data_IF_135977615082
#
_entry.id   IF_135977615082
#
_cell.length_a   1.000
_cell.length_b   1.000
_cell.length_c   1.000
_cell.angle_alpha   90.00
_cell.angle_beta   90.00
_cell.angle_gamma   90.00
#
_symmetry.space_group_name_H-M   'P 1'
#
loop_
_entity.id
_entity.type
_entity.pdbx_description
1 polymer ?
#
# COMPACT_ATOMS: atom_id res chain seq x y z
N UNK A 1 -16.16 -22.01 -15.50
CA UNK A 1 -15.06 -22.41 -15.79
C UNK A 1 -14.61 -21.40 -14.15
N UNK A 2 -13.64 -22.02 -13.91
CA UNK A 2 -13.11 -21.45 -12.72
C UNK A 2 -11.41 -21.30 -12.83
N UNK A 3 -10.93 -20.14 -12.96
CA UNK A 3 -9.64 -20.04 -13.31
C UNK A 3 -9.12 -20.12 -12.04
N UNK A 4 -8.12 -20.72 -12.09
CA UNK A 4 -6.96 -21.67 -10.64
C UNK A 4 -5.64 -20.74 -10.85
N UNK A 5 -5.49 -19.69 -11.89
CA UNK A 5 -3.91 -19.34 -11.91
C UNK A 5 -3.77 -17.70 -11.01
N UNK A 6 -2.93 -17.76 -10.93
CA UNK A 6 -1.98 -16.68 -10.06
C UNK A 6 -1.20 -16.06 -11.17
N UNK A 7 -1.72 -14.46 -11.41
CA UNK A 7 -0.89 -13.80 -12.74
C UNK A 7 -0.19 -13.10 -11.78
N UNK A 8 -0.06 -12.86 -10.61
CA UNK A 8 1.48 -12.22 -9.95
C UNK A 8 2.76 -13.10 -10.03
N UNK A 9 1.61 -14.34 -9.68
CA UNK A 9 3.22 -15.35 -9.54
C UNK A 9 3.33 -16.10 -10.57
N UNK A 10 2.61 -15.86 -11.67
CA UNK A 10 2.96 -16.67 -13.12
C UNK A 10 2.47 -17.99 -12.99
N UNK A 11 1.62 -18.36 -11.84
CA UNK A 11 1.50 -19.88 -11.71
C UNK A 11 0.20 -20.01 -11.97
N UNK A 12 0.05 -21.99 -12.36
CA UNK A 12 -1.39 -22.14 -12.92
C UNK A 12 -2.08 -21.92 -13.83
N UNK A 13 -3.41 -21.68 -14.39
CA UNK A 13 -4.50 -21.40 -15.83
C UNK A 13 -4.32 -19.77 -15.74
N UNK A 14 -3.94 -19.34 -16.38
CA UNK A 14 -3.79 -17.79 -17.04
C UNK A 14 -4.86 -17.41 -17.52
N UNK A 15 -5.60 -16.69 -17.80
CA UNK A 15 -6.23 -16.44 -19.00
C UNK A 15 -5.91 -15.31 -19.61
N UNK A 16 -4.88 -14.99 -21.02
CA UNK A 16 -4.31 -14.00 -21.66
C UNK A 16 -5.46 -13.75 -22.63
N UNK A 17 -6.15 -14.38 -23.03
CA UNK A 17 -7.08 -13.48 -23.96
C UNK A 17 -8.16 -11.86 -23.38
N UNK A 18 -7.57 -11.40 -24.24
CA UNK A 18 -8.32 -9.67 -24.33
C UNK A 18 -9.88 -9.75 -24.95
N UNK A 19 -10.64 -10.27 -24.25
CA UNK A 19 -12.15 -10.68 -24.26
C UNK A 19 -13.02 -10.50 -23.14
N UNK A 20 -14.15 -9.80 -23.90
CA UNK A 20 -15.45 -9.64 -22.59
C UNK A 20 -15.51 -11.25 -21.80
N UNK A 21 -15.24 -10.88 -20.59
CA UNK A 21 -15.14 -12.20 -19.34
C UNK A 21 -16.87 -11.29 -18.91
N UNK A 22 -17.00 -12.75 -18.89
CA UNK A 22 -18.79 -13.29 -17.95
C UNK A 22 -18.68 -13.79 -16.47
N UNK A 23 -18.92 -13.35 -15.64
CA UNK A 23 -18.45 -14.27 -14.55
C UNK A 23 -19.92 -14.86 -14.19
N UNK A 24 -20.27 -15.85 -14.22
CA UNK A 24 -21.29 -16.69 -13.20
C UNK A 24 -20.88 -16.98 -11.77
N UNK A 25 -21.81 -16.27 -10.64
CA UNK A 25 -21.84 -16.66 -9.25
C UNK A 25 -22.97 -17.36 -9.53
N UNK A 26 -22.96 -18.70 -8.47
CA UNK A 26 -24.00 -19.70 -8.09
C UNK A 26 -23.85 -20.14 -6.22
N UNK A 27 -24.35 -19.81 -5.25
CA UNK A 27 -24.24 -20.52 -4.13
C UNK A 27 -24.14 -21.95 -3.81
N UNK A 28 -24.24 -23.16 -5.22
CA UNK A 28 -24.55 -24.56 -5.21
C UNK A 28 -25.94 -24.54 -4.23
N UNK A 29 -26.26 -26.03 -4.63
CA UNK A 29 -27.22 -26.34 -4.38
C UNK A 29 -27.28 -26.70 -2.30
N UNK A 30 -28.37 -26.45 -1.88
CA UNK A 30 -28.98 -26.01 -0.43
C UNK A 30 -29.99 -26.45 -0.08
N UNK A 31 -30.71 -27.36 1.07
CA UNK A 31 -31.63 -27.20 1.61
C UNK A 31 -32.32 -25.87 2.50
N UNK A 32 -33.21 -25.82 1.94
CA UNK A 32 -33.83 -24.95 2.83
C UNK A 32 -35.37 -25.98 3.42
N UNK A 33 -35.30 -25.95 4.61
CA UNK A 33 -37.02 -26.29 5.61
C UNK A 33 -37.75 -25.31 5.41
N UNK A 34 -39.04 -26.11 5.12
CA UNK A 34 -40.17 -25.09 5.39
C UNK A 34 -39.93 -24.14 6.47
N UNK A 35 -40.42 -22.71 6.30
CA UNK A 35 -40.50 -22.09 7.64
C UNK A 35 -38.89 -21.32 7.88
N UNK A 36 -37.94 -21.89 7.11
CA UNK A 36 -36.49 -21.36 7.50
C UNK A 36 -36.31 -20.33 5.90
N UNK A 37 -35.37 -19.21 6.19
CA UNK A 37 -35.07 -18.51 5.64
C UNK A 37 -33.34 -18.30 5.07
N UNK A 38 -32.93 -18.61 4.32
CA UNK A 38 -31.68 -18.00 4.11
C UNK A 38 -30.95 -16.91 2.98
N UNK A 39 -30.23 -15.87 4.19
CA UNK A 39 -29.79 -14.55 3.16
C UNK A 39 -28.80 -14.88 2.55
N UNK A 40 -28.67 -13.93 1.08
CA UNK A 40 -27.21 -14.03 0.23
C UNK A 40 -27.21 -12.79 0.32
N UNK A 41 -25.45 -12.59 0.75
CA UNK A 41 -24.81 -11.62 0.27
C UNK A 41 -23.92 -11.34 -0.23
N UNK A 42 -24.17 -11.13 -1.83
CA UNK A 42 -23.11 -10.50 -2.90
C UNK A 42 -22.40 -9.29 -3.33
N UNK A 43 -21.12 -9.42 -3.24
CA UNK A 43 -20.29 -8.41 -2.96
C UNK A 43 -19.41 -8.60 -4.47
N UNK A 44 -19.46 -7.29 -5.10
CA UNK A 44 -17.92 -7.23 -6.36
C UNK A 44 -17.29 -6.34 -5.52
N UNK A 45 -15.98 -6.51 -5.52
CA UNK A 45 -14.74 -6.08 -5.03
C UNK A 45 -13.53 -5.75 -6.01
N UNK A 46 -13.43 -4.87 -6.05
CA UNK A 46 -12.48 -3.89 -7.53
C UNK A 46 -11.88 -2.89 -6.58
N UNK A 47 -10.55 -3.89 -7.33
CA UNK A 47 -8.78 -3.15 -6.21
C UNK A 47 -8.54 -2.49 -7.50
N UNK A 48 -8.03 -1.41 -7.24
CA UNK A 48 -7.39 -0.17 -8.06
C UNK A 48 -5.59 0.11 -7.76
N UNK A 49 -4.95 -1.05 -8.61
CA UNK A 49 -3.26 -0.67 -8.33
C UNK A 49 -2.56 0.33 -8.86
N UNK A 50 -1.28 0.41 -8.94
CA UNK A 50 -0.54 1.08 -10.12
C UNK A 50 -0.58 0.24 -11.15
N UNK A 51 -0.72 -0.61 -11.61
CA UNK A 51 -0.83 -1.89 -12.46
C UNK A 51 -1.21 -2.78 -12.43
N UNK A 52 -1.66 -3.32 -13.88
CA UNK A 52 -2.84 -4.57 -13.62
C UNK A 52 -2.28 -5.80 -12.53
N UNK A 53 -1.46 -6.38 -12.19
CA UNK A 53 -0.53 -7.06 -11.25
C UNK A 53 -0.73 -7.02 -10.10
N UNK A 54 -0.47 -5.14 -9.26
CA UNK A 54 -0.86 -4.49 -8.41
C UNK A 54 -1.99 -4.06 -8.01
N UNK A 55 -3.18 -4.27 -9.26
CA UNK A 55 -4.55 -4.19 -9.17
C UNK A 55 -4.99 -5.87 -8.08
N UNK A 56 -4.58 -6.81 -9.14
CA UNK A 56 -4.45 -8.21 -8.59
C UNK A 56 -4.55 -8.44 -7.14
N UNK A 57 -3.45 -8.12 -6.65
CA UNK A 57 -2.78 -8.18 -5.34
C UNK A 57 -3.45 -7.38 -4.50
N UNK A 58 -4.02 -5.86 -5.07
CA UNK A 58 -4.93 -5.78 -3.83
C UNK A 58 -6.83 -6.04 -3.77
N UNK A 59 -6.52 -6.68 -5.41
CA UNK A 59 -8.10 -7.49 -4.44
C UNK A 59 -7.84 -8.36 -3.91
N UNK A 60 -7.21 -9.24 -4.21
CA UNK A 60 -6.67 -10.62 -3.30
C UNK A 60 -6.59 -10.36 -1.55
N UNK A 61 -6.46 -9.03 -1.37
CA UNK A 61 -6.22 -9.04 0.06
C UNK A 61 -7.16 -7.92 0.47
N UNK A 62 -7.90 -8.01 -0.14
CA UNK A 62 -9.27 -7.16 -0.19
C UNK A 62 -10.43 -8.44 0.37
N UNK A 63 -10.47 -9.45 -0.14
CA UNK A 63 -11.16 -10.63 -0.77
C UNK A 63 -10.59 -11.43 0.94
N UNK A 64 -9.86 -11.48 1.27
CA UNK A 64 -9.05 -12.20 2.23
C UNK A 64 -9.26 -11.30 3.38
N UNK A 65 -9.25 -10.14 3.44
CA UNK A 65 -9.88 -9.28 4.75
C UNK A 65 -11.66 -9.65 4.76
N UNK A 66 -12.12 -9.83 3.58
CA UNK A 66 -13.67 -10.28 4.04
C UNK A 66 -14.45 -11.09 4.22
N UNK A 67 -13.32 -12.60 3.27
CA UNK A 67 -13.89 -13.86 3.95
C UNK A 67 -13.36 -13.78 5.58
N UNK A 68 -12.16 -13.49 6.16
CA UNK A 68 -11.64 -13.78 7.45
C UNK A 68 -13.06 -13.46 8.28
N UNK A 69 -13.52 -12.02 8.11
CA UNK A 69 -14.51 -11.42 8.96
C UNK A 69 -15.94 -12.31 8.70
N UNK A 70 -16.33 -12.71 7.89
CA UNK A 70 -17.40 -13.63 7.62
C UNK A 70 -17.29 -15.06 8.26
N UNK A 71 -16.21 -15.48 8.42
CA UNK A 71 -15.39 -16.81 9.15
C UNK A 71 -15.32 -16.59 10.78
N UNK A 72 -15.27 -15.49 11.06
CA UNK A 72 -15.51 -15.07 12.31
C UNK A 72 -16.83 -14.83 12.70
N UNK A 73 -18.08 -14.97 11.54
CA UNK A 73 -19.37 -14.93 12.12
C UNK A 73 -19.60 -13.48 13.09
N UNK A 74 -18.69 -12.10 12.72
CA UNK A 74 -19.43 -11.24 12.31
C UNK A 74 -19.93 -10.92 11.46
N UNK A 75 -21.19 -10.71 11.57
CA UNK A 75 -22.39 -10.38 10.84
C UNK A 75 -23.01 -9.44 10.12
N UNK A 76 -22.06 -8.01 11.03
CA UNK A 76 -21.98 -7.24 10.92
C UNK A 76 -20.45 -6.26 10.14
N UNK A 77 -20.82 -6.79 8.70
CA UNK A 77 -20.11 -5.85 7.24
C UNK A 77 -21.13 -4.98 7.86
N UNK A 78 -19.92 -3.70 8.07
CA UNK A 78 -20.66 -1.93 7.61
C UNK A 78 -21.24 -2.29 6.27
N UNK A 79 -22.30 -2.44 5.57
CA UNK A 79 -22.66 -2.02 4.06
C UNK A 79 -22.22 -0.46 4.12
N UNK A 80 -21.41 0.44 4.70
CA UNK A 80 -20.79 1.45 4.18
C UNK A 80 -19.40 0.98 3.46
N UNK A 81 -20.10 1.58 2.13
CA UNK A 81 -18.40 1.80 1.60
C UNK A 81 -17.66 2.43 2.42
N UNK A 82 -16.87 1.72 2.99
CA UNK A 82 -15.29 2.09 3.29
C UNK A 82 -15.40 2.04 2.32
N UNK A 83 -15.23 2.93 1.07
CA UNK A 83 -14.22 3.44 0.33
C UNK A 83 -13.24 2.80 1.39
N UNK A 84 -12.30 1.91 0.44
CA UNK A 84 -10.68 1.93 1.48
C UNK A 84 -10.22 3.05 0.09
N UNK A 85 -10.32 3.73 0.97
CA UNK A 85 -9.64 5.23 0.56
C UNK A 85 -7.99 4.62 1.62
N UNK A 86 -7.81 4.06 0.63
CA UNK A 86 -6.17 4.13 0.57
C UNK A 86 -6.59 5.20 -0.25
N UNK A 87 -6.36 6.40 0.20
CA UNK A 87 -6.95 7.25 -0.64
C UNK A 87 -5.15 7.74 -1.21
N UNK A 88 -5.28 7.15 -2.21
CA UNK A 88 -4.13 8.21 -2.84
C UNK A 88 -3.70 9.06 -2.70
N UNK A 89 -2.87 9.48 -2.01
CA UNK A 89 -2.98 11.11 -1.12
C UNK A 89 -2.63 11.76 -2.57
N UNK A 90 -3.82 12.81 -2.61
CA UNK A 90 -3.86 13.50 -3.67
C UNK A 90 -2.57 14.76 -3.52
N UNK A 91 -1.85 14.45 -3.05
CA UNK A 91 -0.42 15.66 -2.77
C UNK A 91 0.54 14.98 -2.56
N UNK A 92 1.55 15.37 -2.66
CA UNK A 92 2.97 15.19 -2.14
C UNK A 92 3.13 15.72 -0.76
N UNK A 93 3.41 15.18 0.05
CA UNK A 93 4.23 15.59 1.33
C UNK A 93 5.20 14.87 1.82
N UNK A 94 6.40 16.06 2.65
CA UNK A 94 7.45 14.97 3.34
C UNK A 94 7.08 15.50 4.65
N UNK A 95 6.75 14.83 6.01
CA UNK A 95 6.58 14.98 7.07
C UNK A 95 7.85 15.07 7.89
N UNK A 96 7.67 16.03 8.72
CA UNK A 96 9.37 16.00 10.01
C UNK A 96 9.41 14.71 10.19
N UNK A 97 11.13 14.19 10.57
CA UNK A 97 11.23 13.15 11.02
C UNK A 97 10.71 13.04 12.48
N UNK A 98 10.38 11.77 13.06
CA UNK A 98 10.07 11.24 14.31
C UNK A 98 10.48 10.46 14.66
N UNK A 99 11.59 10.39 15.98
CA UNK A 99 11.75 11.53 16.95
C UNK A 99 12.46 12.96 16.15
N UNK A 100 12.99 13.96 16.68
CA UNK A 100 13.52 15.00 15.94
C UNK A 100 13.83 16.16 17.48
N UNK A 101 14.63 15.91 18.00
CA UNK A 101 16.12 14.95 17.75
C UNK A 101 15.87 13.69 18.01
N UNK A 102 16.53 12.82 17.95
CA UNK A 102 17.16 11.35 17.46
C UNK A 102 18.34 11.04 17.96
N UNK A 103 18.29 9.96 18.86
CA UNK A 103 19.46 8.89 18.94
C UNK A 103 19.24 7.68 19.07
N UNK A 104 19.56 6.50 18.63
CA UNK A 104 19.81 6.57 16.77
C UNK A 104 19.24 6.82 15.50
N UNK A 105 18.21 5.93 16.31
CA UNK A 105 17.04 6.17 15.09
C UNK A 105 15.83 6.86 15.17
N UNK A 106 15.14 7.25 13.76
CA UNK A 106 13.90 8.13 13.08
C UNK A 106 13.32 7.13 12.20
N UNK A 107 12.17 7.72 12.46
CA UNK A 107 11.69 7.17 11.36
C UNK A 107 10.98 8.47 10.29
N UNK A 108 10.99 8.85 8.88
CA UNK A 108 10.26 9.54 7.89
C UNK A 108 9.46 9.50 7.34
N UNK A 109 8.30 10.45 7.46
CA UNK A 109 7.12 9.86 6.49
C UNK A 109 6.62 10.66 5.04
N UNK A 110 6.38 9.91 4.40
CA UNK A 110 6.23 10.65 3.18
C UNK A 110 5.02 10.30 2.23
N UNK A 111 4.39 10.88 1.64
CA UNK A 111 3.35 10.60 0.60
C UNK A 111 3.28 10.61 -1.05
N UNK A 112 3.21 9.61 -1.83
CA UNK A 112 3.27 9.52 -3.45
C UNK A 112 2.01 9.65 -3.53
N UNK A 113 1.13 10.79 -4.23
CA UNK A 113 0.04 10.53 -4.97
C UNK A 113 0.40 9.99 -6.07
N UNK A 114 0.93 9.60 -6.94
CA UNK A 114 1.33 9.06 -8.05
C UNK A 114 2.97 7.89 -7.73
N UNK A 115 2.84 6.90 -8.64
CA UNK A 115 4.14 6.02 -8.82
C UNK A 115 4.84 6.62 -9.81
N UNK A 116 5.90 6.44 -9.17
CA UNK A 116 7.16 6.81 -10.14
C UNK A 116 8.59 6.54 -9.32
N UNK A 117 9.86 6.86 -9.94
CA UNK A 117 11.02 7.18 -9.07
C UNK A 117 10.99 7.84 -8.34
N UNK A 118 12.29 7.77 -6.98
CA UNK A 118 12.16 8.00 -6.19
C UNK A 118 13.26 8.33 -5.35
N UNK A 119 13.65 9.15 -5.22
CA UNK A 119 15.00 9.17 -4.45
C UNK A 119 15.09 10.21 -3.62
N UNK A 120 15.90 9.30 -2.35
CA UNK A 120 15.52 9.73 -0.75
C UNK A 120 16.94 10.13 -0.13
N UNK A 121 17.92 11.08 0.12
CA UNK A 121 18.98 11.00 0.61
C UNK A 121 19.49 12.19 1.81
N UNK A 122 20.51 11.69 2.39
CA UNK A 122 20.56 12.31 3.62
C UNK A 122 22.13 13.21 2.98
N UNK A 123 22.19 14.57 3.46
CA UNK A 123 23.44 15.54 3.36
C UNK A 123 23.43 16.19 4.76
N UNK A 124 24.96 16.64 4.90
CA UNK A 124 25.00 17.57 6.14
C UNK A 124 25.03 18.57 5.58
N UNK A 125 25.54 19.75 6.55
CA UNK A 125 25.52 20.48 6.69
C UNK A 125 26.21 21.80 5.37
N UNK A 126 27.43 21.22 4.79
CA UNK A 126 28.05 21.27 3.67
C UNK A 126 27.05 21.06 2.11
N UNK A 127 26.13 20.36 2.10
CA UNK A 127 25.50 19.57 1.21
C UNK A 127 26.27 18.37 0.59
N UNK A 128 27.41 18.42 1.26
CA UNK A 128 27.92 16.55 1.54
C UNK A 128 27.01 15.18 1.40
N UNK A 129 26.90 14.41 0.20
CA UNK A 129 25.70 13.26 0.49
C UNK A 129 26.62 12.39 1.18
N UNK A 130 25.81 12.16 2.23
CA UNK A 130 26.11 11.37 3.39
C UNK A 130 25.62 9.72 3.20
N UNK A 131 24.14 9.70 2.98
CA UNK A 131 23.61 8.35 2.43
C UNK A 131 22.43 8.40 1.79
N UNK A 132 22.10 7.46 0.70
CA UNK A 132 20.83 7.49 0.12
C UNK A 132 20.25 6.21 0.71
N UNK A 133 18.93 6.57 0.86
CA UNK A 133 17.93 5.80 2.01
C UNK A 133 17.12 5.04 0.56
N UNK A 134 16.64 6.00 0.00
CA UNK A 134 15.96 5.31 -1.10
C UNK A 134 16.60 5.40 -2.31
N UNK A 135 16.22 4.87 -3.51
CA UNK A 135 16.50 4.83 -4.41
C UNK A 135 15.56 4.02 -5.55
N UNK A 136 14.79 4.72 -6.32
CA UNK A 136 14.18 3.21 -6.85
C UNK A 136 12.58 3.59 -7.14
N UNK A 137 11.48 2.89 -8.18
CA UNK A 137 10.65 3.26 -8.41
C UNK A 137 9.59 2.59 -6.99
N UNK A 138 8.55 3.50 -6.63
CA UNK A 138 8.00 3.18 -5.41
C UNK A 138 6.42 3.40 -6.13
N UNK A 139 5.64 2.40 -5.61
CA UNK A 139 4.12 2.88 -5.64
C UNK A 139 3.78 4.31 -4.63
N UNK A 140 2.44 4.49 -6.01
CA UNK A 140 1.53 5.47 -4.76
C UNK A 140 1.08 5.75 -3.41
N UNK A 141 1.28 5.86 -3.03
CA UNK A 141 1.00 5.71 -1.12
C UNK A 141 1.36 6.57 -0.41
N UNK A 142 1.29 6.28 1.02
CA UNK A 142 1.58 6.64 2.46
C UNK A 142 2.90 5.71 2.68
N UNK A 143 4.01 6.20 2.64
CA UNK A 143 5.38 5.42 2.89
C UNK A 143 6.00 5.98 4.25
N UNK A 144 7.38 5.39 4.72
CA UNK A 144 8.08 5.42 6.13
C UNK A 144 9.29 4.91 5.58
N UNK A 145 10.20 5.40 5.97
CA UNK A 145 11.98 4.91 5.97
C UNK A 145 12.07 5.31 7.27
N UNK A 146 13.13 4.10 7.81
CA UNK A 146 13.60 4.29 9.04
C UNK A 146 14.96 4.66 8.38
N UNK A 147 15.82 5.37 9.31
CA UNK A 147 16.86 6.10 9.39
C UNK A 147 17.80 5.71 10.67
N UNK A 148 18.84 5.08 10.67
CA UNK A 148 19.86 4.66 11.70
C UNK A 148 21.53 5.58 11.46
N UNK A 149 20.99 6.33 12.65
CA UNK A 149 22.32 7.55 12.75
C UNK A 149 23.55 6.79 13.24
N UNK A 150 23.96 5.86 14.49
CA UNK A 150 24.95 5.56 14.82
C UNK A 150 26.21 5.61 13.96
N UNK A 151 26.72 5.81 13.00
CA UNK A 151 27.54 6.15 12.28
C UNK A 151 28.42 7.18 12.07
N UNK A 152 27.07 8.79 12.50
CA UNK A 152 27.12 9.83 12.08
C UNK A 152 27.05 10.13 13.57
N UNK A 153 28.09 11.50 13.25
CA UNK A 153 28.41 12.64 14.89
C UNK A 153 26.83 12.78 14.82
N UNK A 154 26.95 13.99 16.50
CA UNK A 154 25.77 14.61 16.70
C UNK A 154 25.90 15.90 15.64
N UNK A 155 25.11 16.15 15.35
CA UNK A 155 24.97 17.40 14.52
C UNK A 155 23.40 17.38 13.63
N UNK A 156 23.35 18.45 12.93
CA UNK A 156 22.21 18.57 11.78
C UNK A 156 22.79 18.07 10.47
N UNK A 157 21.37 17.24 9.97
CA UNK A 157 21.49 16.79 8.66
C UNK A 157 19.98 17.32 8.15
N UNK A 158 20.43 17.13 6.65
CA UNK A 158 18.85 17.15 5.61
C UNK A 158 18.85 16.11 5.03
N UNK A 159 17.34 15.73 4.98
CA UNK A 159 16.64 14.44 3.55
C UNK A 159 16.08 15.47 3.43
N UNK A 160 16.30 15.02 1.73
CA UNK A 160 16.03 15.48 0.51
C UNK A 160 15.40 14.27 0.00
N UNK A 161 13.68 14.66 -0.23
CA UNK A 161 13.52 13.60 -1.53
C UNK A 161 12.68 14.18 -2.50
N UNK A 162 13.19 13.12 -3.68
CA UNK A 162 13.02 13.88 -4.96
C UNK A 162 11.97 12.48 -5.70
N UNK A 163 10.75 13.14 -6.25
CA UNK A 163 10.06 12.12 -7.14
C UNK A 163 9.33 13.13 -8.11
N UNK A 164 9.88 12.38 -9.25
CA UNK A 164 8.96 13.08 -10.48
C UNK A 164 9.67 14.51 -10.27
N UNK A 165 8.44 15.85 -10.58
CA UNK A 165 8.73 17.04 -10.13
C UNK A 165 8.57 17.80 -9.06
N UNK A 166 8.78 16.64 -8.07
CA UNK A 166 8.37 16.55 -6.64
C UNK A 166 9.63 17.26 -6.14
N UNK A 167 10.06 17.95 -5.52
CA UNK A 167 11.36 18.39 -4.48
C UNK A 167 11.05 18.76 -3.24
N UNK A 168 11.71 17.83 -1.76
CA UNK A 168 11.37 18.31 -0.38
C UNK A 168 12.41 17.96 0.47
N UNK A 169 12.66 18.96 1.47
CA UNK A 169 13.80 18.66 2.13
C UNK A 169 13.36 18.88 3.77
N UNK A 170 13.96 18.31 4.94
CA UNK A 170 13.48 18.48 6.06
C UNK A 170 14.90 18.25 6.97
N UNK A 171 15.21 18.91 7.70
CA UNK A 171 16.08 19.32 8.80
C UNK A 171 15.89 17.89 10.19
N UNK A 172 16.77 17.71 10.17
CA UNK A 172 16.96 16.55 10.98
C UNK A 172 18.19 16.59 12.13
N UNK A 173 17.98 16.29 13.68
CA UNK A 173 18.67 16.42 14.42
C UNK A 173 19.21 15.52 15.27
N UNK A 174 20.56 14.87 14.77
CA UNK A 174 21.14 13.85 15.41
C UNK A 174 21.64 14.52 17.27
N UNK A 175 20.95 13.45 18.23
CA UNK A 175 22.01 13.67 19.10
C UNK A 175 22.28 12.52 19.77
N UNK A 176 23.49 12.77 20.17
CA UNK A 176 24.31 11.58 20.89
C UNK A 176 24.90 11.97 22.51
#
# INVERSE_FOLDING_TARGET
MIYSGDPVTNTGWIDNHLADKRTIVSSGKFDLPAGNTATFHTGIIIGRGTDQFNSITVTQAAYDTILNRVQLGTTDVPLGIEEFTGSVPSHFSLSQNYPNPFNPETVIRFTLPVAGYTKGVVYDVLGKEVTTLLNGDMSAGNHEVRFNANDLSSGVYFFRLESGNFSSAIKMVVGK
#
